data_IF_810122403566
#
_entry.id   IF_810122403566
#
_cell.length_a   1.000
_cell.length_b   1.000
_cell.length_c   1.000
_cell.angle_alpha   90.00
_cell.angle_beta   90.00
_cell.angle_gamma   90.00
#
_symmetry.space_group_name_H-M   'P 1'
#
loop_
_entity.id
_entity.type
_entity.pdbx_description
1 polymer ?
#
# COMPACT_ATOMS: atom_id res chain seq x y z
N UNK A 1 28.50 33.14 4.31
CA UNK A 1 28.53 32.56 3.12
C UNK A 1 27.46 32.38 1.99
N UNK A 2 26.67 31.42 2.70
CA UNK A 2 25.09 30.99 2.57
C UNK A 2 24.11 31.97 2.31
N UNK A 3 24.21 33.53 2.50
CA UNK A 3 23.61 34.38 1.88
C UNK A 3 23.82 34.83 0.92
N UNK A 4 25.04 34.66 0.19
CA UNK A 4 25.80 34.61 -0.90
C UNK A 4 25.26 33.68 -2.05
N UNK A 5 25.35 32.65 -1.46
CA UNK A 5 24.69 31.95 -2.53
C UNK A 5 22.63 31.97 -2.88
N UNK A 6 22.37 32.17 -1.68
CA UNK A 6 20.88 32.41 -1.83
C UNK A 6 20.41 33.71 -2.33
N UNK A 7 21.35 34.62 -2.53
CA UNK A 7 21.48 35.70 -3.04
C UNK A 7 21.20 35.85 -4.97
N UNK A 8 22.22 34.72 -5.40
CA UNK A 8 23.02 34.52 -6.25
C UNK A 8 21.62 33.45 -6.93
N UNK A 9 21.03 32.72 -6.03
CA UNK A 9 20.40 31.53 -6.97
C UNK A 9 18.83 32.55 -6.92
N UNK A 10 18.43 33.05 -5.74
CA UNK A 10 16.54 33.11 -5.50
C UNK A 10 16.49 34.98 -5.22
N UNK A 11 17.54 35.80 -5.49
CA UNK A 11 17.47 37.33 -5.89
C UNK A 11 17.29 37.51 -4.85
N UNK A 12 16.70 38.68 -4.89
CA UNK A 12 15.87 39.42 -3.44
C UNK A 12 15.21 38.73 -2.70
N UNK A 13 14.34 37.89 -3.39
CA UNK A 13 13.05 36.93 -3.07
C UNK A 13 13.92 36.02 -1.97
N UNK A 14 15.38 35.86 -2.20
CA UNK A 14 15.84 34.78 -1.04
C UNK A 14 16.52 35.29 -0.33
N UNK A 15 17.28 36.68 0.03
CA UNK A 15 16.99 37.36 0.91
C UNK A 15 15.91 37.94 2.16
N UNK A 16 14.59 38.12 1.41
CA UNK A 16 13.25 38.18 2.17
C UNK A 16 12.90 36.74 2.74
N UNK A 17 13.15 35.42 1.88
CA UNK A 17 12.76 34.69 2.91
C UNK A 17 13.38 34.72 3.89
N UNK A 18 15.01 34.54 3.79
CA UNK A 18 16.02 33.99 4.81
C UNK A 18 15.79 35.32 6.05
N UNK A 19 15.71 36.44 5.80
CA UNK A 19 15.32 37.50 6.73
C UNK A 19 14.05 36.94 7.50
N UNK A 20 13.14 36.52 6.70
CA UNK A 20 11.92 36.10 7.34
C UNK A 20 11.65 35.12 8.44
N UNK A 21 12.51 34.00 7.95
CA UNK A 21 12.88 32.79 8.66
C UNK A 21 13.59 32.54 9.76
N UNK A 22 14.27 33.79 9.48
CA UNK A 22 15.51 34.44 10.79
C UNK A 22 14.56 34.51 12.10
N UNK A 23 13.95 35.94 11.25
CA UNK A 23 12.88 36.53 12.23
C UNK A 23 12.14 35.86 13.19
N UNK A 24 10.98 34.75 12.35
CA UNK A 24 10.42 34.30 12.74
C UNK A 24 10.71 32.46 13.36
N UNK A 25 11.69 32.81 12.99
CA UNK A 25 12.63 31.06 13.94
C UNK A 25 12.03 30.34 14.93
N UNK A 26 11.97 31.06 15.96
CA UNK A 26 11.22 30.43 17.03
C UNK A 26 9.84 29.64 16.88
N UNK A 27 9.03 30.23 15.86
CA UNK A 27 8.01 29.88 15.69
C UNK A 27 7.77 28.89 14.46
N UNK A 28 7.98 29.41 13.61
CA UNK A 28 8.70 28.15 12.25
C UNK A 28 8.69 27.05 12.92
N UNK A 29 10.21 26.92 13.93
CA UNK A 29 10.83 25.55 14.11
C UNK A 29 9.30 24.32 14.80
N UNK A 30 9.09 24.78 15.53
CA UNK A 30 7.85 24.54 16.72
C UNK A 30 6.57 23.78 15.91
N UNK A 31 6.37 24.73 14.80
CA UNK A 31 4.79 24.52 14.11
C UNK A 31 5.44 23.06 13.30
N UNK A 32 6.48 23.49 12.61
CA UNK A 32 7.49 22.49 11.36
C UNK A 32 7.56 21.01 12.60
N UNK A 33 7.70 20.68 13.78
CA UNK A 33 8.28 19.64 14.30
C UNK A 33 6.86 19.07 14.97
N UNK A 34 6.10 19.78 15.34
CA UNK A 34 4.81 19.18 15.63
C UNK A 34 4.49 18.69 14.35
N UNK A 35 4.42 19.50 13.08
CA UNK A 35 3.88 18.81 12.04
C UNK A 35 4.64 17.82 11.16
N UNK A 36 6.08 17.29 11.80
CA UNK A 36 6.80 16.56 11.50
C UNK A 36 6.30 15.41 12.74
N UNK A 37 5.89 15.03 13.60
CA UNK A 37 5.24 14.47 14.48
C UNK A 37 3.88 13.86 13.98
N UNK A 38 3.18 14.41 13.71
CA UNK A 38 1.83 14.51 13.01
C UNK A 38 1.50 13.80 12.00
N UNK A 39 2.80 13.70 11.12
CA UNK A 39 2.58 13.04 9.87
C UNK A 39 3.47 11.76 9.77
N UNK A 40 4.43 11.91 10.92
CA UNK A 40 5.25 10.30 11.68
C UNK A 40 3.92 9.88 12.06
N UNK A 41 2.93 9.82 12.90
CA UNK A 41 1.71 9.19 13.77
C UNK A 41 0.76 9.15 12.81
N UNK A 42 0.40 9.88 11.43
CA UNK A 42 -0.14 9.57 10.18
C UNK A 42 0.63 8.27 9.51
N UNK A 43 1.87 7.95 9.14
CA UNK A 43 2.36 7.20 8.51
C UNK A 43 2.24 5.91 9.14
N UNK A 44 2.56 5.94 10.90
CA UNK A 44 2.86 4.79 11.44
C UNK A 44 1.35 4.40 11.33
N UNK A 45 0.51 5.09 11.27
CA UNK A 45 -1.36 4.41 11.76
C UNK A 45 -1.56 3.67 10.19
N UNK A 46 -0.83 4.06 9.17
CA UNK A 46 -1.09 3.74 7.60
C UNK A 46 -0.48 2.19 7.85
N UNK A 47 0.89 2.54 8.26
CA UNK A 47 1.83 1.13 8.40
C UNK A 47 1.12 0.15 9.32
N UNK A 48 0.18 0.35 10.17
CA UNK A 48 -0.27 -0.63 11.44
C UNK A 48 -1.09 -1.30 10.87
N UNK A 49 -2.52 -0.23 9.79
CA UNK A 49 -3.45 -1.16 8.99
C UNK A 49 -3.26 -2.09 8.02
N UNK A 50 -1.92 -1.45 6.79
CA UNK A 50 -1.75 -2.51 5.88
C UNK A 50 -1.00 -3.96 6.43
N UNK A 51 -0.32 -3.79 7.51
CA UNK A 51 0.41 -5.04 8.35
C UNK A 51 -0.97 -5.84 8.94
N UNK A 52 -1.92 -5.32 9.11
CA UNK A 52 -3.12 -6.29 9.41
C UNK A 52 -3.48 -6.84 8.65
N UNK A 53 -4.02 -6.22 7.52
CA UNK A 53 -4.27 -6.57 6.12
C UNK A 53 -3.36 -7.54 5.11
N UNK A 54 -1.84 -7.54 5.58
CA UNK A 54 -1.41 -8.30 4.82
C UNK A 54 -1.51 -9.90 6.01
N UNK A 55 -1.22 -9.50 7.25
CA UNK A 55 -2.00 -10.81 7.90
C UNK A 55 -3.47 -11.67 7.55
N UNK A 56 -4.22 -10.61 7.49
CA UNK A 56 -5.57 -11.45 6.98
C UNK A 56 -5.77 -11.73 5.51
N UNK A 57 -4.37 -11.20 4.64
CA UNK A 57 -4.38 -11.80 3.03
C UNK A 57 -3.64 -12.95 3.11
N UNK A 58 -2.72 -13.21 4.09
CA UNK A 58 -1.51 -14.15 4.47
C UNK A 58 -2.17 -15.80 5.19
N UNK A 59 -3.16 -15.48 6.18
CA UNK A 59 -4.18 -16.26 6.76
C UNK A 59 -5.01 -16.87 5.60
N UNK A 60 -5.82 -15.78 5.02
CA UNK A 60 -6.67 -16.72 3.75
C UNK A 60 -6.15 -17.41 2.46
N UNK A 61 -4.93 -16.86 2.52
CA UNK A 61 -3.88 -17.48 1.23
C UNK A 61 -3.58 -19.15 2.33
N UNK A 62 -3.47 -19.07 3.34
CA UNK A 62 -3.20 -20.44 3.92
C UNK A 62 -4.48 -21.37 3.95
N UNK A 63 -5.32 -20.63 4.45
CA UNK A 63 -6.30 -21.94 5.06
C UNK A 63 -6.64 -22.20 3.50
N UNK A 64 -6.98 -21.44 2.37
CA UNK A 64 -7.19 -21.61 0.94
C UNK A 64 -5.91 -22.81 0.38
N UNK A 65 -4.82 -23.01 0.66
CA UNK A 65 -3.61 -23.68 0.21
C UNK A 65 -3.73 -24.89 1.39
N UNK A 66 -4.54 -25.18 2.51
CA UNK A 66 -4.96 -26.23 3.13
C UNK A 66 -6.11 -27.03 3.06
N UNK A 67 -6.91 -26.08 2.00
CA UNK A 67 -8.10 -27.47 1.68
C UNK A 67 -8.01 -27.72 0.60
N UNK A 68 -6.99 -26.62 -0.62
CA UNK A 68 -6.99 -27.51 -1.86
C UNK A 68 -5.41 -27.03 -2.04
N UNK A 69 -4.49 -28.16 -2.08
CA UNK A 69 -3.15 -28.02 -1.85
C UNK A 69 -2.92 -27.55 -3.81
N UNK A 70 -3.43 -27.81 -4.75
CA UNK A 70 -3.52 -27.45 -5.89
C UNK A 70 -3.83 -26.62 -6.56
N UNK A 71 -4.31 -25.60 -5.85
CA UNK A 71 -4.66 -24.33 -6.20
C UNK A 71 -3.58 -23.42 -7.13
N UNK A 72 -4.06 -22.94 -8.15
CA UNK A 72 -3.24 -22.42 -8.98
C UNK A 72 -2.90 -21.07 -8.19
N UNK A 73 -2.02 -19.95 -8.71
CA UNK A 73 -1.81 -18.33 -8.82
C UNK A 73 -2.73 -17.83 -8.74
N UNK A 74 -3.59 -17.70 -9.82
CA UNK A 74 -4.60 -17.04 -10.05
C UNK A 74 -5.99 -17.20 -9.51
N UNK A 75 -6.46 -18.33 -9.17
CA UNK A 75 -7.41 -18.97 -8.53
C UNK A 75 -7.04 -18.83 -7.00
N UNK A 76 -5.88 -18.66 -6.07
CA UNK A 76 -5.93 -18.03 -5.03
C UNK A 76 -5.89 -16.53 -4.78
N UNK A 77 -5.37 -15.87 -5.88
CA UNK A 77 -5.49 -14.46 -5.57
C UNK A 77 -7.11 -14.09 -6.17
N UNK A 78 -7.67 -14.51 -6.64
CA UNK A 78 -9.21 -14.47 -7.05
C UNK A 78 -10.31 -14.87 -5.85
N UNK A 79 -9.85 -15.88 -4.73
CA UNK A 79 -10.69 -15.83 -3.70
C UNK A 79 -9.90 -15.48 -2.30
N UNK A 80 -9.07 -14.55 -2.07
CA UNK A 80 -8.99 -13.47 -1.02
C UNK A 80 -10.10 -12.19 -1.49
N UNK A 81 -10.09 -12.54 -0.44
CA UNK A 81 -10.90 -10.98 0.11
C UNK A 81 -10.71 -10.28 1.51
N UNK A 82 -10.31 -9.07 0.85
CA UNK A 82 -9.56 -8.24 1.84
C UNK A 82 -10.67 -7.71 2.48
N UNK A 83 -10.85 -8.06 3.94
CA UNK A 83 -11.45 -6.82 5.13
C UNK A 83 -11.28 -5.43 5.63
N UNK A 84 -11.34 -5.25 4.58
CA UNK A 84 -10.64 -3.60 4.53
C UNK A 84 -11.56 -2.82 6.02
N UNK A 85 -12.90 -2.97 6.03
CA UNK A 85 -13.58 -1.87 7.40
C UNK A 85 -13.06 -2.90 8.59
N UNK A 86 -13.08 -3.92 8.80
CA UNK A 86 -12.48 -4.95 10.37
C UNK A 86 -11.03 -4.82 10.26
N UNK A 87 -9.72 -4.36 9.18
CA UNK A 87 -8.63 -3.60 9.51
C UNK A 87 -8.74 -2.13 9.83
N UNK A 88 -9.55 -1.66 9.00
CA UNK A 88 -9.45 0.01 9.48
C UNK A 88 -10.01 -0.02 11.07
N UNK A 89 -11.07 -0.47 11.08
CA UNK A 89 -11.48 -0.51 12.84
C UNK A 89 -10.68 -1.10 13.62
N UNK A 90 -9.63 -2.42 13.15
CA UNK A 90 -8.93 -3.00 14.66
C UNK A 90 -8.12 -2.46 14.65
N UNK A 91 -6.94 -1.93 13.53
CA UNK A 91 -5.78 -1.20 13.70
C UNK A 91 -5.37 -0.21 13.55
N UNK A 92 -6.63 0.78 12.76
CA UNK A 92 -6.53 2.30 13.13
C UNK A 92 -6.54 2.78 14.70
N UNK A 93 -5.42 3.34 14.93
CA UNK A 93 -5.25 4.01 16.24
C UNK A 93 -5.16 5.90 15.63
N UNK A 94 -5.10 6.44 14.65
CA UNK A 94 -5.46 7.57 14.54
C UNK A 94 -6.18 7.54 13.22
N UNK A 95 -6.70 9.05 13.52
CA UNK A 95 -8.13 9.70 12.60
C UNK A 95 -7.49 10.06 11.15
N UNK A 96 -6.07 9.61 11.22
CA UNK A 96 -5.71 10.39 10.13
C UNK A 96 -4.30 9.25 9.08
N UNK A 97 -4.08 9.40 8.32
CA UNK A 97 -3.15 8.71 7.33
C UNK A 97 -2.35 9.52 6.33
N UNK A 98 -1.09 8.89 6.36
CA UNK A 98 -0.03 10.08 4.93
C UNK A 98 0.51 8.36 4.39
N UNK A 99 0.84 8.97 2.87
CA UNK A 99 1.58 7.59 2.31
C UNK A 99 3.00 7.78 2.80
N UNK A 100 4.07 7.15 2.05
CA UNK A 100 5.30 6.98 2.98
C UNK A 100 5.98 8.13 2.26
N UNK A 101 5.83 8.60 1.10
CA UNK A 101 6.34 9.83 0.17
C UNK A 101 5.24 10.80 0.23
N UNK A 102 4.14 10.94 1.11
CA UNK A 102 3.45 11.92 0.69
C UNK A 102 3.68 13.04 2.11
N UNK A 103 3.74 14.03 1.66
CA UNK A 103 3.49 15.58 2.94
C UNK A 103 2.27 15.77 3.19
N UNK A 104 1.49 15.14 2.54
CA UNK A 104 0.11 15.60 2.96
C UNK A 104 -0.74 14.45 3.66
N UNK A 105 -1.67 14.80 4.69
CA UNK A 105 -2.65 13.93 5.37
C UNK A 105 -4.02 13.71 5.34
N UNK A 106 -4.71 12.76 5.44
CA UNK A 106 -5.88 12.67 4.86
C UNK A 106 -6.37 11.64 6.11
N UNK A 107 -7.89 12.15 6.34
CA UNK A 107 -8.37 11.18 6.91
C UNK A 107 -8.61 9.54 6.88
N UNK A 108 -8.62 9.01 7.95
CA UNK A 108 -8.24 7.40 8.07
C UNK A 108 -10.17 7.19 7.38
N UNK A 109 -10.12 6.63 6.23
CA UNK A 109 -11.57 6.51 5.60
C UNK A 109 -11.18 5.01 4.89
N UNK A 110 -12.44 3.95 4.21
CA UNK A 110 -11.93 3.17 3.53
C UNK A 110 -11.40 3.61 2.26
N UNK A 111 -11.93 4.65 1.63
CA UNK A 111 -11.22 4.98 0.10
C UNK A 111 -10.21 5.43 0.06
N UNK A 112 -9.74 6.39 1.26
CA UNK A 112 -8.44 6.95 1.24
C UNK A 112 -7.39 6.03 1.35
N UNK A 113 -7.67 5.15 2.29
CA UNK A 113 -6.97 3.93 2.38
C UNK A 113 -6.41 2.59 1.37
N UNK A 114 -7.49 2.76 0.60
CA UNK A 114 -7.59 1.86 -0.49
C UNK A 114 -6.61 1.84 -1.70
N UNK A 115 -7.15 3.75 -1.88
CA UNK A 115 -6.22 4.64 -2.93
C UNK A 115 -4.86 4.06 -2.08
N UNK A 116 -4.42 4.92 -1.40
CA UNK A 116 -2.74 4.83 -0.64
C UNK A 116 -2.31 3.32 -0.89
N UNK A 117 -2.64 2.45 -0.26
CA UNK A 117 -2.18 1.01 -0.22
C UNK A 117 -2.06 0.45 -1.62
N UNK A 118 -3.15 1.17 -2.36
CA UNK A 118 -2.99 0.56 -4.38
C UNK A 118 -2.95 -1.22 -3.95
N UNK A 119 -3.74 -1.44 -3.15
CA UNK A 119 -3.84 -2.88 -3.31
C UNK A 119 -4.26 -3.53 -4.64
N UNK A 120 -3.67 -4.44 -5.09
CA UNK A 120 -3.74 -5.27 -6.61
C UNK A 120 -3.31 -6.42 -6.04
N UNK A 121 -3.58 -7.23 -7.45
CA UNK A 121 -3.16 -8.76 -7.48
C UNK A 121 -1.31 -9.01 -7.06
N UNK A 122 -0.74 -7.73 -8.02
CA UNK A 122 0.65 -7.69 -7.77
C UNK A 122 1.44 -7.78 -5.92
N UNK A 123 0.28 -6.68 -5.36
CA UNK A 123 0.73 -6.78 -4.30
C UNK A 123 0.08 -7.90 -3.35
N UNK A 124 -0.46 -8.61 -3.67
CA UNK A 124 -1.12 -9.86 -3.13
C UNK A 124 0.37 -10.94 -3.06
N UNK A 125 0.40 -10.92 -4.33
CA UNK A 125 1.96 -11.98 -5.21
C UNK A 125 2.99 -11.51 -4.02
N UNK A 126 3.40 -10.28 -3.99
CA UNK A 126 4.77 -9.80 -3.24
C UNK A 126 4.48 -10.52 -1.44
N UNK A 127 3.29 -10.07 -0.98
CA UNK A 127 3.12 -10.35 0.11
C UNK A 127 3.44 -11.90 0.47
N UNK A 128 2.36 -13.02 -0.33
CA UNK A 128 3.18 -14.10 -0.37
C UNK A 128 4.11 -15.08 -0.36
N UNK A 129 4.92 -14.05 -1.32
CA UNK A 129 6.45 -14.51 -2.01
C UNK A 129 6.84 -13.73 -0.54
N UNK A 130 7.15 -13.28 -0.18
CA UNK A 130 7.86 -12.60 0.67
C UNK A 130 7.58 -13.24 2.30
N UNK A 131 6.01 -14.49 2.19
CA UNK A 131 6.29 -14.88 3.46
C UNK A 131 6.19 -16.54 3.09
N UNK A 132 7.38 -17.08 2.17
CA UNK A 132 7.59 -17.84 1.88
C UNK A 132 7.06 -19.11 1.36
N UNK A 133 5.52 -18.56 0.32
CA UNK A 133 4.65 -19.63 -0.48
C UNK A 133 5.18 -19.68 -1.62
N UNK A 134 6.37 -20.51 -1.88
CA UNK A 134 7.07 -20.77 -3.06
C UNK A 134 6.22 -21.48 -4.21
N UNK A 135 5.14 -21.93 -3.98
CA UNK A 135 4.53 -21.87 -5.43
C UNK A 135 4.41 -20.93 -6.46
N UNK A 136 4.78 -19.57 -6.08
CA UNK A 136 4.81 -18.76 -7.29
C UNK A 136 6.22 -18.30 -8.18
N UNK A 137 7.36 -19.20 -7.81
CA UNK A 137 8.43 -18.93 -7.94
C UNK A 137 8.33 -20.06 -10.12
N UNK A 138 7.38 -20.74 -9.74
CA UNK A 138 7.63 -21.60 -11.04
C UNK A 138 6.69 -20.76 -12.30
N UNK A 139 7.35 -21.11 -13.10
CA UNK A 139 6.57 -20.00 -14.58
C UNK A 139 4.90 -19.46 -13.69
N UNK A 140 5.01 -18.40 -14.40
CA UNK A 140 3.97 -17.40 -15.33
C UNK A 140 2.59 -18.56 -16.09
N UNK A 141 1.83 -18.59 -14.95
CA UNK A 141 1.17 -20.20 -15.02
C UNK A 141 0.00 -19.63 -16.15
N UNK A 142 0.26 -19.81 -17.82
CA UNK A 142 0.08 -20.21 -18.55
C UNK A 142 -1.34 -19.48 -18.83
N UNK A 143 -1.76 -18.30 -19.18
CA UNK A 143 -2.78 -17.67 -19.44
C UNK A 143 -3.79 -18.00 -19.75
N UNK A 144 -4.92 -18.51 -18.77
CA UNK A 144 -6.10 -19.06 -18.75
C UNK A 144 -6.45 -18.58 -20.17
N UNK A 145 -6.04 -19.89 -21.29
CA UNK A 145 -6.68 -19.78 -22.83
C UNK A 145 -7.87 -19.92 -22.52
N UNK A 146 -8.85 -19.15 -22.54
CA UNK A 146 -10.27 -19.26 -22.92
C UNK A 146 -10.28 -19.86 -23.84
N UNK A 147 -9.95 -19.86 -25.03
CA UNK A 147 -10.47 -20.88 -26.08
C UNK A 147 -10.03 -22.37 -25.98
N UNK A 148 -9.14 -23.03 -24.78
CA UNK A 148 -8.94 -23.99 -24.29
C UNK A 148 -10.16 -24.94 -23.51
N UNK A 149 -10.37 -23.85 -22.74
CA UNK A 149 -11.93 -24.39 -21.61
C UNK A 149 -12.99 -23.81 -22.92
N UNK A 150 -13.09 -23.30 -23.21
CA UNK A 150 -14.16 -23.35 -24.51
C UNK A 150 -14.28 -24.53 -25.06
N UNK A 151 -12.98 -25.16 -25.65
CA UNK A 151 -13.15 -26.33 -26.24
C UNK A 151 -13.30 -27.40 -25.98
N UNK A 152 -13.33 -27.58 -24.39
CA UNK A 152 -13.22 -28.50 -23.34
C UNK A 152 -14.76 -28.69 -23.09
N UNK A 153 -15.62 -27.55 -22.90
CA UNK A 153 -16.94 -27.43 -22.83
C UNK A 153 -17.73 -27.84 -23.52
N UNK A 154 -17.16 -27.91 -25.09
CA UNK A 154 -17.87 -28.00 -26.11
C UNK A 154 -17.21 -29.51 -26.52
N UNK A 155 -16.84 -29.96 -26.55
CA UNK A 155 -16.10 -31.29 -26.60
C UNK A 155 -16.54 -32.43 -25.70
N UNK A 156 -16.91 -31.81 -24.08
CA UNK A 156 -17.26 -32.81 -23.34
C UNK A 156 -18.77 -32.97 -22.93
N UNK A 157 -19.52 -32.85 -24.47
CA UNK A 157 -20.68 -33.43 -24.53
C UNK A 157 -20.75 -34.16 -25.61
N UNK A 158 -20.77 -35.75 -25.40
CA UNK A 158 -20.87 -36.62 -26.68
C UNK A 158 -19.60 -37.56 -26.81
N UNK A 159 -19.61 -38.84 -26.08
CA UNK A 159 -19.64 -40.28 -26.32
C UNK A 159 -20.64 -41.15 -25.37
N UNK A 160 -21.77 -40.99 -25.21
CA UNK A 160 -22.43 -42.30 -25.31
C UNK A 160 -22.38 -43.62 -26.59
#
# INVERSE_FOLDING_TARGET
MTNIWLETFLGKIGSYLMNFLSKYYYYIIPAILIYGIFLTLSSYNLKRIEKGINLEVFSQAKDAIEKNPDINKVDLVEKINVPWEKAIKEFSFFPYVSGQSDLWVVKTNLFNIKDIVAFDDRKIEMILERKGIEKFRGESAVRRNLYLEYIHRVTGRKEE
#
